data_IF_846475615909
#
_entry.id   IF_846475615909
#
_cell.length_a   1.000
_cell.length_b   1.000
_cell.length_c   1.000
_cell.angle_alpha   90.00
_cell.angle_beta   90.00
_cell.angle_gamma   90.00
#
_symmetry.space_group_name_H-M   'P 1'
#
loop_
_entity.id
_entity.type
_entity.pdbx_description
1 polymer ?
#
# COMPACT_ATOMS: atom_id res chain seq x y z
N UNK A 1 -7.77 3.11 1.11
CA UNK A 1 -6.40 3.69 0.58
C UNK A 1 -6.27 4.99 1.24
N UNK A 2 -4.69 5.91 1.31
CA UNK A 2 -4.56 6.70 1.89
C UNK A 2 -3.88 7.45 0.48
N UNK A 3 -3.95 9.10 0.77
CA UNK A 3 -3.17 9.73 -0.37
C UNK A 3 -3.32 11.35 -0.04
N UNK A 4 -2.09 12.07 -0.13
CA UNK A 4 -1.54 13.16 0.10
C UNK A 4 -1.67 14.01 -1.31
N UNK A 5 -2.08 15.46 -0.79
CA UNK A 5 -2.12 16.35 -2.21
C UNK A 5 -0.97 17.42 -1.70
N UNK A 6 0.11 17.98 -2.22
CA UNK A 6 0.54 19.01 -1.90
C UNK A 6 0.51 19.94 -3.17
N UNK A 7 0.85 21.12 -2.79
CA UNK A 7 1.41 22.29 -3.65
C UNK A 7 2.69 22.64 -3.93
N UNK A 8 2.86 22.44 -5.16
CA UNK A 8 4.52 22.00 -5.68
C UNK A 8 4.56 22.21 -7.10
N UNK A 9 5.74 22.93 -8.07
CA UNK A 9 5.94 23.19 -8.68
C UNK A 9 6.33 21.54 -9.54
N UNK A 10 5.43 21.03 -10.30
CA UNK A 10 6.15 19.29 -10.56
C UNK A 10 7.51 19.32 -11.32
N UNK A 11 8.09 20.38 -11.65
CA UNK A 11 9.44 20.13 -12.10
C UNK A 11 10.32 20.15 -11.05
N UNK A 12 10.06 20.48 -9.53
CA UNK A 12 10.79 19.80 -8.62
C UNK A 12 10.81 19.23 -7.69
N UNK A 13 11.84 17.99 -8.50
CA UNK A 13 12.50 16.76 -8.14
C UNK A 13 12.44 16.19 -7.01
N UNK A 14 13.15 17.64 -6.05
CA UNK A 14 13.63 16.75 -4.95
C UNK A 14 12.21 16.62 -3.65
N UNK A 15 11.62 18.03 -4.44
CA UNK A 15 10.18 18.03 -3.65
C UNK A 15 9.57 16.90 -3.56
N UNK A 16 9.44 16.45 -5.08
CA UNK A 16 8.56 15.35 -4.98
C UNK A 16 9.22 14.13 -4.87
N UNK A 17 10.30 13.76 -4.87
CA UNK A 17 11.04 12.94 -4.39
C UNK A 17 10.76 12.97 -3.01
N UNK A 18 10.75 13.95 -1.84
CA UNK A 18 10.55 14.16 -0.31
C UNK A 18 8.80 13.91 -0.26
N UNK A 19 8.01 14.33 -1.23
CA UNK A 19 6.84 13.89 -0.81
C UNK A 19 6.30 12.85 -0.62
N UNK A 20 7.03 12.07 -1.75
CA UNK A 20 6.51 10.48 -1.80
C UNK A 20 7.37 9.73 -0.65
N UNK A 21 8.49 10.09 -0.28
CA UNK A 21 9.45 9.98 0.98
C UNK A 21 8.15 9.64 2.43
N UNK A 22 7.86 10.80 2.62
CA UNK A 22 6.69 10.89 3.31
C UNK A 22 5.99 10.11 3.18
N UNK A 23 4.97 9.93 2.42
CA UNK A 23 4.13 8.64 2.00
C UNK A 23 4.62 7.53 1.90
N UNK A 24 5.87 7.21 1.58
CA UNK A 24 6.36 5.66 1.86
C UNK A 24 6.52 5.36 3.17
N UNK A 25 6.95 6.35 4.33
CA UNK A 25 7.02 5.96 5.60
C UNK A 25 5.83 6.26 6.45
N UNK A 26 4.57 6.68 5.55
CA UNK A 26 3.34 6.24 6.59
C UNK A 26 3.06 5.33 6.45
N UNK A 27 3.33 4.67 5.31
CA UNK A 27 2.91 3.39 4.82
C UNK A 27 3.52 1.77 5.30
N UNK A 28 4.86 2.62 5.53
CA UNK A 28 5.89 1.25 6.50
C UNK A 28 5.44 1.06 7.74
N UNK A 29 5.00 2.43 8.43
CA UNK A 29 4.10 2.73 9.74
C UNK A 29 3.30 1.82 9.72
N UNK A 30 2.26 1.96 9.03
CA UNK A 30 0.77 1.23 8.78
C UNK A 30 1.28 -0.40 8.89
N UNK A 31 2.19 -0.75 8.01
CA UNK A 31 2.54 -2.18 7.75
C UNK A 31 3.20 -2.75 8.96
N UNK A 32 4.04 -1.98 9.74
CA UNK A 32 4.94 -2.34 11.16
C UNK A 32 3.47 -2.25 12.60
N UNK A 33 2.40 -0.97 12.38
CA UNK A 33 1.68 -1.54 13.32
C UNK A 33 0.39 -2.36 12.79
N UNK A 34 0.37 -3.35 11.88
CA UNK A 34 -0.72 -4.17 11.45
C UNK A 34 -0.08 -5.55 11.75
N UNK A 35 1.28 -5.63 11.14
CA UNK A 35 2.18 -6.77 11.58
C UNK A 35 2.24 -6.72 13.19
N UNK A 36 2.67 -5.88 13.92
CA UNK A 36 2.76 -6.05 15.39
C UNK A 36 1.06 -6.28 15.96
N UNK A 37 0.29 -6.60 15.35
CA UNK A 37 -1.14 -7.31 15.93
C UNK A 37 -1.56 -8.53 15.08
N UNK A 38 -0.39 -8.86 14.19
CA UNK A 38 -0.78 -10.37 13.67
C UNK A 38 -1.44 -10.25 12.25
N UNK A 39 -1.68 -9.19 11.62
CA UNK A 39 -2.36 -9.12 10.83
C UNK A 39 -1.07 -9.34 9.41
N UNK A 40 -2.15 -10.31 8.14
CA UNK A 40 -0.86 -10.04 7.23
C UNK A 40 -1.59 -9.21 6.46
N UNK A 41 -0.42 -8.30 5.90
CA UNK A 41 -0.59 -6.61 5.27
C UNK A 41 0.38 -6.53 4.20
N UNK A 42 0.23 -5.50 3.53
CA UNK A 42 1.07 -5.37 1.85
C UNK A 42 0.53 -3.93 2.09
N UNK A 43 1.40 -3.19 1.84
CA UNK A 43 1.58 -1.77 1.39
C UNK A 43 2.39 -1.36 0.02
N UNK A 44 1.26 -0.99 -0.38
CA UNK A 44 2.10 -0.21 -2.47
C UNK A 44 1.70 1.38 -1.89
N UNK A 45 2.46 2.08 -3.06
CA UNK A 45 2.57 3.59 -3.25
C UNK A 45 2.56 3.59 -5.28
N UNK A 46 1.69 4.52 -5.40
CA UNK A 46 1.98 5.19 -6.30
C UNK A 46 3.93 5.88 -6.81
N UNK A 47 4.31 4.74 -7.76
CA UNK A 47 6.14 4.88 -7.94
C UNK A 47 6.55 3.85 -6.68
N UNK A 48 7.64 3.52 -7.15
CA UNK A 48 8.65 2.65 -6.59
C UNK A 48 9.56 3.04 -5.28
N UNK A 49 9.58 1.65 -4.44
CA UNK A 49 10.62 2.05 -3.12
C UNK A 49 11.57 3.05 -2.97
N UNK A 50 11.51 4.22 -2.26
CA UNK A 50 12.47 4.86 -2.69
C UNK A 50 13.60 5.04 -0.50
N UNK A 51 13.19 3.63 0.07
CA UNK A 51 13.50 3.37 0.93
C UNK A 51 15.13 3.38 1.37
N UNK A 52 15.91 2.61 0.19
CA UNK A 52 17.40 3.20 -0.01
C UNK A 52 18.17 4.12 -0.36
N UNK A 53 19.04 4.98 0.37
CA UNK A 53 20.08 5.73 0.09
C UNK A 53 20.77 4.77 -1.52
N UNK A 54 20.99 3.82 -1.63
CA UNK A 54 21.49 3.15 -2.85
C UNK A 54 21.05 1.34 -2.31
N UNK A 55 19.90 1.38 -3.25
CA UNK A 55 19.23 0.08 -3.72
C UNK A 55 20.44 -1.39 -3.79
N UNK A 56 20.39 -2.34 -3.58
CA UNK A 56 20.63 -3.69 -3.70
C UNK A 56 20.72 -4.29 -5.01
N UNK A 57 18.97 -3.74 -5.58
CA UNK A 57 18.66 -4.32 -6.91
C UNK A 57 19.83 -4.27 -8.16
N UNK A 58 20.19 -5.71 -8.83
CA UNK A 58 19.52 -6.34 -8.98
C UNK A 58 19.84 -7.49 -7.89
N UNK A 59 20.24 -7.64 -6.84
CA UNK A 59 20.73 -8.68 -6.08
C UNK A 59 19.11 -8.40 -4.95
N UNK A 60 19.54 -9.41 -3.74
CA UNK A 60 18.26 -9.12 -3.01
C UNK A 60 18.14 -7.68 -2.51
N UNK A 61 16.68 -7.51 -1.41
CA UNK A 61 16.13 -6.43 -1.25
C UNK A 61 17.03 -6.81 0.32
N UNK A 62 18.04 -5.77 0.93
CA UNK A 62 18.16 -5.66 2.42
C UNK A 62 17.06 -5.33 3.79
N UNK A 63 15.76 -4.95 2.96
CA UNK A 63 15.00 -4.56 3.95
C UNK A 63 13.57 -4.93 3.29
N UNK A 64 13.55 -6.59 3.08
CA UNK A 64 12.33 -6.67 2.55
C UNK A 64 10.81 -6.40 3.44
N UNK A 65 10.98 -6.26 4.96
CA UNK A 65 9.52 -6.15 5.45
C UNK A 65 9.56 -4.74 5.74
N UNK A 66 10.22 -3.65 5.13
CA UNK A 66 9.77 -2.26 4.85
C UNK A 66 10.00 -1.74 3.32
N UNK A 67 9.80 -2.73 2.29
CA UNK A 67 9.47 -2.67 1.02
C UNK A 67 8.46 -2.00 0.97
N UNK A 68 8.42 -0.65 0.21
CA UNK A 68 6.87 -0.08 -0.62
C UNK A 68 7.31 -0.60 -1.45
N UNK A 69 6.61 -1.23 -2.42
CA UNK A 69 6.27 -1.18 -4.04
C UNK A 69 5.16 -0.43 -4.80
N UNK A 70 6.19 -0.24 -6.12
CA UNK A 70 4.70 0.30 -7.08
C UNK A 70 3.45 -0.49 -7.00
N UNK A 71 2.23 0.28 -6.92
CA UNK A 71 0.82 -0.32 -7.16
C UNK A 71 0.81 -1.36 -8.91
N UNK A 72 1.71 -0.65 -9.64
CA UNK A 72 1.76 -1.17 -10.98
C UNK A 72 2.77 -2.53 -11.28
N UNK A 73 3.45 -2.38 -10.45
CA UNK A 73 4.11 -3.66 -9.88
C UNK A 73 3.35 -4.69 -9.93
N UNK A 74 2.12 -4.45 -9.44
CA UNK A 74 0.91 -5.97 -9.60
C UNK A 74 0.06 -5.87 -10.25
N UNK A 75 0.08 -4.97 -11.24
CA UNK A 75 -0.97 -5.18 -12.55
C UNK A 75 -2.16 -3.96 -12.02
N UNK A 76 -2.10 -3.26 -11.13
CA UNK A 76 -3.24 -2.51 -11.01
C UNK A 76 -2.82 -1.06 -11.64
N UNK A 77 -3.59 -0.75 -12.47
CA UNK A 77 -4.23 0.44 -12.97
C UNK A 77 -4.59 1.25 -11.80
N UNK A 78 -4.00 2.18 -11.43
CA UNK A 78 -4.23 3.25 -10.33
C UNK A 78 -5.41 4.08 -10.56
N UNK A 79 -5.12 4.45 -12.22
CA UNK A 79 -6.56 5.90 -12.86
C UNK A 79 -7.85 4.85 -12.52
N UNK A 80 -7.89 3.57 -12.93
CA UNK A 80 -9.12 3.13 -13.29
C UNK A 80 -9.26 2.44 -11.97
N UNK A 81 -8.65 1.91 -11.22
CA UNK A 81 -9.08 1.98 -9.52
C UNK A 81 -9.49 3.05 -9.05
N UNK A 82 -9.27 4.51 -8.84
CA UNK A 82 -9.70 5.86 -8.63
C UNK A 82 -10.79 6.17 -9.15
N UNK A 83 -11.25 6.05 -10.20
CA UNK A 83 -12.88 6.16 -10.76
C UNK A 83 -13.63 5.07 -9.96
N UNK A 84 -13.01 3.84 -10.18
CA UNK A 84 -14.16 3.04 -9.81
C UNK A 84 -14.43 2.89 -8.24
N UNK A 85 -13.66 3.99 -7.92
CA UNK A 85 -14.01 4.49 -6.09
C UNK A 85 -14.37 5.85 -5.91
N UNK A 86 -14.85 6.39 -7.08
CA UNK A 86 -15.75 7.61 -7.00
C UNK A 86 -14.63 9.03 -6.97
N UNK A 87 -13.40 8.45 -7.75
CA UNK A 87 -12.19 9.07 -6.85
C UNK A 87 -11.74 9.83 -8.62
N UNK A 88 -11.33 11.01 -8.80
CA UNK A 88 -10.41 11.80 -9.75
C UNK A 88 -8.82 11.80 -9.67
N UNK A 89 -8.19 10.84 -10.79
CA UNK A 89 -6.79 11.29 -10.93
C UNK A 89 -6.36 12.73 -11.54
N UNK A 90 -5.94 13.15 -11.29
CA UNK A 90 -5.53 14.88 -12.01
C UNK A 90 -4.07 14.96 -12.54
N UNK A 91 -3.30 15.51 -13.25
CA UNK A 91 -2.63 15.69 -13.18
C UNK A 91 -2.72 17.19 -13.36
N UNK A 92 -1.54 18.15 -12.33
CA UNK A 92 -1.66 19.93 -12.57
C UNK A 92 -0.64 19.78 -12.11
N UNK A 93 -0.23 21.49 -12.66
CA UNK A 93 1.39 21.73 -12.84
C UNK A 93 2.19 22.10 -11.71
N UNK A 94 0.76 23.12 -10.55
CA UNK A 94 1.29 23.44 -9.25
C UNK A 94 0.88 22.38 -8.10
N UNK A 95 0.10 21.69 -8.40
CA UNK A 95 -0.21 20.43 -7.86
C UNK A 95 0.22 19.05 -7.83
N UNK A 96 0.64 17.51 -6.88
CA UNK A 96 0.86 16.53 -6.97
C UNK A 96 0.23 16.02 -5.47
N UNK A 97 -0.69 14.48 -6.19
CA UNK A 97 -1.23 13.88 -5.25
C UNK A 97 -0.52 12.13 -5.26
N UNK A 98 0.36 12.03 -4.21
CA UNK A 98 0.67 10.69 -4.02
C UNK A 98 -0.52 9.85 -3.37
N UNK A 99 -0.82 8.43 -3.96
CA UNK A 99 -1.57 7.70 -3.83
C UNK A 99 -1.00 6.27 -3.03
N UNK A 100 -1.15 5.54 -1.76
CA UNK A 100 -0.94 4.18 -0.97
C UNK A 100 -2.37 3.39 -0.83
N UNK A 101 -2.36 2.49 -1.16
CA UNK A 101 -2.99 1.24 -1.10
C UNK A 101 -2.32 0.30 0.26
N UNK A 102 -3.33 -0.36 1.31
CA UNK A 102 -2.89 -0.85 2.70
C UNK A 102 -4.07 -1.94 1.94
N UNK A 103 -3.56 -2.99 1.83
CA UNK A 103 -4.44 -4.74 1.83
C UNK A 103 -3.70 -5.60 3.15
N UNK A 104 -4.63 -5.68 3.77
CA UNK A 104 -4.86 -6.33 4.69
C UNK A 104 -5.91 -7.62 5.13
N UNK A 105 -5.51 -8.66 5.21
CA UNK A 105 -6.40 -9.64 5.77
C UNK A 105 -6.86 -9.57 6.87
N UNK A 106 -8.14 -10.25 7.35
CA UNK A 106 -8.36 -10.45 8.73
C UNK A 106 -7.37 -11.61 9.50
N UNK A 107 -7.70 -11.25 11.37
CA UNK A 107 -6.48 -11.85 11.65
C UNK A 107 -6.67 -13.64 11.63
N UNK A 108 -5.89 -14.45 11.49
CA UNK A 108 -5.52 -15.74 11.10
C UNK A 108 -6.57 -16.03 12.46
N UNK A 109 -7.28 -16.09 12.99
CA UNK A 109 -8.45 -16.67 13.72
C UNK A 109 -9.45 -15.66 13.99
N UNK A 110 -9.92 -14.95 13.27
CA UNK A 110 -11.23 -14.11 12.77
C UNK A 110 -11.72 -15.18 11.74
N UNK A 111 -13.39 -15.71 12.71
CA UNK A 111 -14.23 -16.38 11.80
C UNK A 111 -14.76 -15.73 10.29
N UNK A 112 -14.19 -16.13 9.46
CA UNK A 112 -14.74 -15.14 7.99
C UNK A 112 -16.09 -15.12 8.43
N UNK A 113 -16.78 -13.91 8.19
CA UNK A 113 -17.97 -13.25 8.05
C UNK A 113 -18.55 -13.75 7.16
N UNK A 114 -19.90 -14.94 7.79
CA UNK A 114 -20.29 -15.63 6.87
C UNK A 114 -20.70 -16.90 6.97
N UNK A 115 -19.85 -17.56 8.13
CA UNK A 115 -20.48 -19.14 8.63
C UNK A 115 -21.18 -19.31 9.36
N UNK A 116 -22.80 -19.59 8.88
CA UNK A 116 -23.83 -20.08 9.78
C UNK A 116 -22.72 -21.26 10.60
N UNK A 117 -22.68 -21.04 11.76
CA UNK A 117 -22.70 -22.86 12.57
C UNK A 117 -23.64 -23.08 12.24
N UNK A 118 -23.98 -24.03 11.28
CA UNK A 118 -25.14 -24.65 11.30
C UNK A 118 -24.31 -26.47 12.12
N UNK A 119 -24.84 -26.17 13.78
CA UNK A 119 -24.43 -27.25 14.68
C UNK A 119 -25.26 -28.45 14.27
N UNK A 120 -24.63 -29.38 13.61
CA UNK A 120 -24.93 -30.92 13.42
C UNK A 120 -24.05 -31.93 13.28
N UNK A 121 -24.15 -32.79 14.07
CA UNK A 121 -23.64 -34.11 14.47
C UNK A 121 -24.02 -34.78 13.52
N UNK A 122 -23.23 -35.58 12.96
CA UNK A 122 -23.14 -37.37 12.60
C UNK A 122 -22.00 -38.00 12.15
N UNK A 123 -21.07 -38.53 13.15
CA UNK A 123 -20.97 -40.04 12.83
C UNK A 123 -19.91 -40.45 11.92
N UNK A 124 -18.92 -41.27 12.65
CA UNK A 124 -18.52 -42.51 11.98
C UNK A 124 -18.28 -42.27 10.06
N UNK A 125 -16.61 -42.26 9.67
CA UNK A 125 -16.13 -43.61 9.69
C UNK A 125 -14.48 -43.78 10.46
#
# INVERSE_FOLDING_TARGET
MVYHRYKVDIKDADALKSYSGKLQNLLRTMQSFLRARDYSCMCLSDGGCNYCGKCNYPGECRHPDQRVDSVSAYGILLMEYLEDNGLEFRFEEDHVTFYGLIFYNEKADAPAAGQRRSAERAILL
#
